data_IF_556017122737
#
_entry.id   IF_556017122737
#
_cell.length_a   1.000
_cell.length_b   1.000
_cell.length_c   1.000
_cell.angle_alpha   90.00
_cell.angle_beta   90.00
_cell.angle_gamma   90.00
#
_symmetry.space_group_name_H-M   'P 1'
#
loop_
_entity.id
_entity.type
_entity.pdbx_description
1 polymer ?
#
# COMPACT_ATOMS: atom_id res chain seq x y z
N UNK A 1 -26.08 30.88 -23.31
CA UNK A 1 -26.19 30.15 -22.16
C UNK A 1 -25.87 28.96 -22.70
N UNK A 2 -24.60 28.42 -23.70
CA UNK A 2 -24.35 27.20 -23.62
C UNK A 2 -22.50 27.22 -23.55
N UNK A 3 -21.82 28.41 -23.62
CA UNK A 3 -20.64 27.85 -23.25
C UNK A 3 -20.31 27.71 -21.86
N UNK A 4 -21.12 28.09 -20.76
CA UNK A 4 -20.93 27.86 -19.61
C UNK A 4 -21.25 26.29 -18.82
N UNK A 5 -21.97 25.72 -19.68
CA UNK A 5 -21.85 23.88 -19.35
C UNK A 5 -20.75 23.22 -19.96
N UNK A 6 -20.44 23.84 -21.00
CA UNK A 6 -18.88 23.07 -21.45
C UNK A 6 -18.09 23.35 -20.26
N UNK A 7 -17.38 24.39 -19.46
CA UNK A 7 -16.48 24.16 -18.68
C UNK A 7 -16.78 23.53 -17.25
N UNK A 8 -18.04 23.52 -16.97
CA UNK A 8 -18.10 22.33 -15.74
C UNK A 8 -17.83 20.87 -16.10
N UNK A 9 -17.72 20.23 -17.25
CA UNK A 9 -17.77 19.40 -17.69
C UNK A 9 -15.85 19.12 -17.29
N UNK A 10 -15.18 19.95 -17.94
CA UNK A 10 -13.48 19.64 -17.98
C UNK A 10 -12.94 19.70 -16.54
N UNK A 11 -13.59 20.38 -15.56
CA UNK A 11 -13.51 20.15 -13.78
C UNK A 11 -13.83 19.62 -13.64
N UNK A 12 -14.65 18.23 -14.17
CA UNK A 12 -15.01 17.12 -13.23
C UNK A 12 -13.95 16.05 -12.81
N UNK A 13 -13.34 15.86 -13.40
CA UNK A 13 -11.77 14.75 -13.51
C UNK A 13 -11.24 15.17 -12.12
N UNK A 14 -11.08 16.37 -11.45
CA UNK A 14 -10.40 16.70 -10.48
C UNK A 14 -11.05 16.39 -9.31
N UNK A 15 -12.53 16.02 -9.12
CA UNK A 15 -13.28 15.74 -7.74
C UNK A 15 -12.87 14.24 -7.87
N UNK A 16 -12.23 13.50 -8.61
CA UNK A 16 -12.08 12.36 -8.11
C UNK A 16 -10.97 11.84 -6.96
N UNK A 17 -10.64 12.77 -6.11
CA UNK A 17 -9.46 12.63 -5.40
C UNK A 17 -9.35 10.54 -5.09
N UNK A 18 -8.31 10.10 -5.86
CA UNK A 18 -8.24 8.99 -6.05
C UNK A 18 -8.04 8.27 -4.48
N UNK A 19 -8.77 7.88 -3.80
CA UNK A 19 -9.20 7.56 -2.06
C UNK A 19 -7.30 6.64 -1.64
N UNK A 20 -7.03 6.11 -2.99
CA UNK A 20 -5.74 5.36 -2.26
C UNK A 20 -4.34 6.33 -2.84
N UNK A 21 -3.76 6.74 -2.00
CA UNK A 21 -2.22 6.88 -1.74
C UNK A 21 -0.99 6.11 -2.79
N UNK A 22 -0.20 6.37 -3.12
CA UNK A 22 1.27 5.90 -3.48
C UNK A 22 1.77 5.83 -2.05
N UNK A 23 2.61 4.59 -2.01
CA UNK A 23 3.44 4.74 -0.80
C UNK A 23 4.56 5.80 -0.84
N UNK A 24 5.02 6.74 -0.07
CA UNK A 24 6.25 7.90 -0.05
C UNK A 24 7.71 6.62 0.00
N UNK A 25 7.51 6.05 0.81
CA UNK A 25 9.09 5.13 0.55
C UNK A 25 8.75 3.60 0.51
N UNK A 26 9.86 2.69 0.70
CA UNK A 26 9.90 0.99 0.83
C UNK A 26 10.96 0.90 0.55
N UNK A 27 11.03 -0.78 1.14
CA UNK A 27 12.16 -2.06 1.81
C UNK A 27 11.67 -2.70 1.10
N UNK A 28 12.34 -3.13 0.28
CA UNK A 28 12.58 -4.39 -0.30
C UNK A 28 13.37 -5.20 0.06
N UNK A 29 12.82 -7.05 0.84
CA UNK A 29 14.25 -7.80 1.35
C UNK A 29 13.83 -7.28 2.30
N UNK A 30 12.99 -6.85 3.14
CA UNK A 30 12.76 -6.05 4.43
C UNK A 30 11.17 -6.24 5.34
N UNK A 31 11.64 -7.50 6.78
CA UNK A 31 9.98 -7.38 7.30
C UNK A 31 9.76 -6.68 8.55
N UNK A 32 9.02 -6.41 9.09
CA UNK A 32 8.73 -5.86 10.67
C UNK A 32 9.52 -7.03 11.33
N UNK A 33 10.07 -6.93 12.32
CA UNK A 33 10.00 -8.37 13.23
C UNK A 33 9.27 -8.67 14.42
N UNK A 34 8.24 -7.28 14.42
CA UNK A 34 6.86 -7.43 15.63
C UNK A 34 5.66 -6.60 14.94
N UNK A 35 4.83 -6.65 14.71
CA UNK A 35 3.59 -5.58 14.73
C UNK A 35 3.19 -5.32 15.95
N UNK A 36 2.83 -4.30 16.15
CA UNK A 36 2.18 -3.14 17.13
C UNK A 36 0.73 -3.45 17.34
N UNK A 37 -0.19 -4.03 15.93
CA UNK A 37 -1.36 -3.76 15.98
C UNK A 37 -1.42 -4.88 15.37
N UNK A 38 -2.88 -5.21 14.97
CA UNK A 38 -3.44 -6.51 13.85
C UNK A 38 -3.52 -6.04 12.61
N UNK A 39 -2.63 -6.32 11.73
CA UNK A 39 -3.02 -6.26 10.26
C UNK A 39 -4.59 -6.67 9.58
N UNK A 40 -4.54 -5.83 8.77
CA UNK A 40 -5.93 -5.67 7.78
C UNK A 40 -5.01 -6.08 6.60
N UNK A 41 -6.13 -7.21 5.93
CA UNK A 41 -5.91 -7.87 4.85
C UNK A 41 -5.87 -6.96 3.31
N UNK A 42 -5.26 -6.51 2.35
CA UNK A 42 -4.86 -5.61 1.65
C UNK A 42 -5.11 -6.25 -0.28
N UNK A 43 -5.40 -6.26 -1.01
CA UNK A 43 -5.46 -6.42 -2.21
C UNK A 43 -4.26 -6.05 -3.29
N UNK A 44 -3.57 -5.01 -2.53
CA UNK A 44 -2.36 -3.54 -2.96
C UNK A 44 -1.99 -3.28 -2.03
N UNK A 45 -0.79 -3.31 -2.30
CA UNK A 45 0.43 -3.12 -0.86
C UNK A 45 1.44 -1.45 -0.94
N UNK A 46 1.29 -1.24 -2.34
CA UNK A 46 1.81 0.01 -3.04
C UNK A 46 0.94 1.35 -2.84
N UNK A 47 -0.40 0.83 -2.39
CA UNK A 47 -1.06 2.16 -1.72
C UNK A 47 -2.22 1.85 -1.02
N UNK A 48 -2.25 2.95 -0.33
CA UNK A 48 -2.96 2.99 0.67
C UNK A 48 -4.39 2.44 1.31
N UNK A 49 -4.33 1.57 1.69
CA UNK A 49 -6.32 1.18 2.08
C UNK A 49 -6.99 2.31 2.90
N UNK A 50 -8.15 2.19 1.79
CA UNK A 50 -8.96 3.03 2.83
C UNK A 50 -9.49 2.59 3.96
N UNK A 51 -8.82 3.15 5.28
CA UNK A 51 -9.33 2.22 6.56
C UNK A 51 -9.89 3.65 7.60
N UNK A 52 -10.17 3.52 8.60
CA UNK A 52 -11.06 4.45 8.82
C UNK A 52 -9.76 5.01 10.18
N UNK A 53 -8.49 4.42 10.66
CA UNK A 53 -7.44 4.71 10.98
C UNK A 53 -6.65 5.32 9.79
N UNK A 54 -5.54 6.28 9.97
CA UNK A 54 -4.34 6.21 9.13
C UNK A 54 -3.61 5.31 8.74
N UNK A 55 -3.61 4.74 7.73
CA UNK A 55 -2.27 3.29 7.17
C UNK A 55 -0.76 3.85 6.97
N UNK A 56 0.09 3.64 7.84
CA UNK A 56 1.33 4.48 8.46
C UNK A 56 2.45 3.31 7.42
N UNK A 57 2.29 1.50 7.28
CA UNK A 57 2.85 1.08 6.49
C UNK A 57 1.89 -0.36 6.02
N UNK A 58 2.46 -1.23 5.28
CA UNK A 58 1.94 -2.35 4.38
C UNK A 58 3.37 -3.07 4.40
N UNK A 59 2.77 -4.58 4.43
CA UNK A 59 3.69 -5.49 4.14
C UNK A 59 3.43 -6.59 2.82
N UNK A 60 3.85 -6.67 1.89
CA UNK A 60 3.55 -7.78 0.92
C UNK A 60 4.60 -8.64 1.73
N UNK A 61 4.16 -10.13 1.46
CA UNK A 61 5.18 -11.34 1.69
C UNK A 61 4.84 -12.37 0.15
N UNK A 62 5.86 -12.57 -0.19
CA UNK A 62 5.38 -13.75 -1.42
C UNK A 62 5.07 -15.13 -1.09
N UNK A 63 4.50 -15.31 -1.79
CA UNK A 63 3.73 -16.69 -1.81
C UNK A 63 4.34 -17.50 -2.88
N UNK A 64 5.51 -18.36 -2.48
CA UNK A 64 6.20 -18.90 -3.34
C UNK A 64 5.24 -20.33 -4.09
N UNK A 65 4.22 -20.34 -3.47
CA UNK A 65 3.59 -22.00 -3.70
C UNK A 65 3.13 -21.38 -5.86
N UNK A 66 2.83 -20.47 -6.08
CA UNK A 66 2.33 -19.54 -6.98
C UNK A 66 3.97 -18.66 -8.26
N UNK A 67 4.83 -19.37 -7.65
CA UNK A 67 6.15 -18.91 -8.35
C UNK A 67 6.09 -19.90 -10.13
N UNK A 68 6.11 -19.15 -10.77
CA UNK A 68 6.34 -19.67 -12.20
C UNK A 68 4.60 -19.24 -12.65
N UNK A 69 3.74 -18.76 -12.23
CA UNK A 69 2.48 -18.80 -12.28
C UNK A 69 2.31 -16.59 -13.03
N UNK A 70 1.67 -16.73 -14.37
CA UNK A 70 1.66 -15.40 -14.73
C UNK A 70 2.53 -14.54 -14.95
N UNK A 71 3.76 -14.96 -14.44
CA UNK A 71 5.33 -13.68 -14.55
C UNK A 71 5.31 -12.48 -12.86
N UNK A 72 4.48 -13.23 -12.63
CA UNK A 72 3.79 -12.19 -11.26
C UNK A 72 4.39 -12.56 -10.43
N UNK A 73 4.86 -11.72 -8.92
CA UNK A 73 4.84 -12.73 -7.36
C UNK A 73 3.29 -12.41 -7.11
N UNK A 74 2.76 -13.57 -6.67
CA UNK A 74 1.57 -13.78 -5.62
C UNK A 74 2.21 -13.51 -4.21
N UNK A 75 1.13 -13.18 -3.37
CA UNK A 75 1.63 -13.16 -1.86
C UNK A 75 0.39 -12.54 -1.32
N UNK A 76 0.53 -12.38 0.26
CA UNK A 76 -0.37 -11.65 1.01
C UNK A 76 0.22 -10.01 1.93
N UNK A 77 -0.85 -9.63 1.33
CA UNK A 77 -0.79 -8.15 1.46
C UNK A 77 -1.05 -7.66 3.63
N UNK A 78 -0.92 -7.20 3.71
CA UNK A 78 -1.17 -6.76 5.02
C UNK A 78 -0.73 -4.93 5.41
N UNK A 79 -1.82 -4.55 5.49
CA UNK A 79 -1.84 -2.84 6.07
C UNK A 79 -1.94 -2.61 7.45
N UNK A 80 -0.86 -1.81 8.03
CA UNK A 80 -0.91 -1.40 9.40
C UNK A 80 -1.29 -0.35 9.68
N UNK A 81 -1.99 0.79 10.71
CA UNK A 81 -2.47 1.67 11.09
C UNK A 81 -1.94 2.17 12.45
N UNK A 82 -1.11 0.88 13.07
CA UNK A 82 -0.11 1.20 14.23
C UNK A 82 1.01 2.25 14.06
N UNK A 83 2.36 2.29 14.37
CA UNK A 83 3.21 3.34 14.49
C UNK A 83 4.50 2.16 13.34
N UNK A 84 4.79 3.03 12.30
CA UNK A 84 5.63 2.25 11.86
C UNK A 84 7.17 1.83 12.19
N UNK A 85 7.10 0.78 12.24
CA UNK A 85 8.78 0.04 12.53
C UNK A 85 10.01 1.17 11.88
N UNK A 86 10.99 1.52 12.71
CA UNK A 86 12.00 1.53 12.69
C UNK A 86 13.31 0.91 11.86
N UNK A 87 14.10 1.31 11.63
CA UNK A 87 15.18 0.28 11.27
C UNK A 87 15.54 -0.81 11.57
N UNK A 88 15.97 -0.31 12.91
CA UNK A 88 16.16 -1.68 13.70
C UNK A 88 15.69 -2.10 14.18
N UNK A 89 13.73 -2.18 13.52
CA UNK A 89 12.90 -3.40 13.79
C UNK A 89 13.06 -4.06 12.43
N UNK A 90 13.32 -3.72 11.36
CA UNK A 90 13.54 -4.48 10.07
C UNK A 90 14.34 -5.38 10.13
N UNK A 91 13.98 -6.52 9.70
CA UNK A 91 14.50 -7.95 9.37
C UNK A 91 15.02 -8.40 8.54
N UNK A 92 16.02 -8.79 7.76
CA UNK A 92 16.12 -9.03 6.08
C UNK A 92 15.67 -10.70 5.81
N UNK A 93 14.56 -10.29 5.06
CA UNK A 93 14.08 -11.26 4.29
C UNK A 93 13.46 -11.06 2.55
N UNK A 94 13.63 -11.95 2.10
CA UNK A 94 14.25 -11.92 0.44
C UNK A 94 12.78 -11.49 -0.52
N UNK A 95 11.69 -12.55 0.98
CA UNK A 95 10.46 -12.93 0.18
C UNK A 95 9.67 -11.73 0.45
N UNK A 96 9.85 -10.66 1.60
CA UNK A 96 9.12 -9.54 2.16
C UNK A 96 9.60 -8.40 1.23
N UNK A 97 8.58 -7.42 1.53
CA UNK A 97 8.57 -5.82 0.82
C UNK A 97 7.41 -5.08 1.61
N UNK A 98 8.41 -4.18 2.41
CA UNK A 98 7.31 -3.16 3.29
C UNK A 98 7.42 -1.69 2.51
N UNK A 99 6.30 -1.23 3.08
CA UNK A 99 5.79 -0.19 2.24
C UNK A 99 5.71 0.68 3.10
N UNK A 100 6.07 2.26 3.35
CA UNK A 100 5.45 3.33 3.98
C UNK A 100 4.58 4.87 3.36
N UNK A 101 3.71 5.37 4.39
CA UNK A 101 3.30 6.32 4.14
C UNK A 101 3.74 7.79 4.84
N UNK A 102 4.08 7.45 6.14
CA UNK A 102 5.00 8.30 7.08
C UNK A 102 6.70 7.66 7.11
#
# INVERSE_FOLDING_TARGET
>A
MRITFALALLAAPALVSATLDPCSSNSKGKCPSAYSCTAIQAAECSHNTRTFKTQTFAVFVTDHQYDGNNGYPYGTCSANTCDSPTADEMEDNDDCWTFFWR
#
